data_IF_854023098237
#
_entry.id   IF_854023098237
#
_cell.length_a   1.000
_cell.length_b   1.000
_cell.length_c   1.000
_cell.angle_alpha   90.00
_cell.angle_beta   90.00
_cell.angle_gamma   90.00
#
_symmetry.space_group_name_H-M   'P 1'
#
loop_
_entity.id
_entity.type
_entity.pdbx_description
1 polymer ?
#
# COMPACT_ATOMS: atom_id res chain seq x y z
N UNK A 1 -17.20 -51.94 19.53
CA UNK A 1 -17.51 -50.20 19.46
C UNK A 1 -16.20 -49.27 19.00
N UNK A 2 -15.33 -50.17 18.73
CA UNK A 2 -13.82 -49.63 18.56
C UNK A 2 -13.20 -49.71 16.87
N UNK A 3 -13.99 -49.91 16.15
CA UNK A 3 -13.95 -49.80 14.45
C UNK A 3 -13.99 -48.88 13.89
N UNK A 4 -15.02 -48.03 14.03
CA UNK A 4 -15.45 -47.00 13.90
C UNK A 4 -14.56 -45.70 13.74
N UNK A 5 -13.56 -45.64 14.80
CA UNK A 5 -13.02 -44.17 15.38
C UNK A 5 -11.92 -43.91 14.28
N UNK A 6 -11.39 -45.78 13.79
CA UNK A 6 -9.70 -45.69 12.32
C UNK A 6 -10.30 -44.88 11.36
N UNK A 7 -11.34 -44.84 11.13
CA UNK A 7 -11.92 -44.65 9.75
C UNK A 7 -12.02 -43.15 9.16
N UNK A 8 -12.41 -42.59 10.46
CA UNK A 8 -12.38 -40.78 10.39
C UNK A 8 -11.19 -40.45 10.09
N UNK A 9 -10.04 -40.66 10.61
CA UNK A 9 -9.04 -40.40 11.16
C UNK A 9 -8.22 -40.63 9.93
N UNK A 10 -8.21 -41.59 8.92
CA UNK A 10 -7.87 -41.91 7.65
C UNK A 10 -8.03 -41.06 6.81
N UNK A 11 -9.62 -40.38 6.63
CA UNK A 11 -10.02 -39.43 5.48
C UNK A 11 -9.35 -38.32 5.81
N UNK A 12 -9.12 -37.82 7.16
CA UNK A 12 -8.66 -36.31 6.89
C UNK A 12 -7.06 -36.39 6.76
N UNK A 13 -6.40 -37.86 6.95
CA UNK A 13 -4.86 -37.91 5.87
C UNK A 13 -4.63 -37.97 4.73
N UNK A 14 -5.74 -37.81 3.22
CA UNK A 14 -5.45 -38.07 2.38
C UNK A 14 -6.39 -37.28 1.46
N UNK A 15 -6.36 -35.94 2.13
CA UNK A 15 -6.88 -34.77 1.11
C UNK A 15 -5.40 -34.47 0.26
N UNK A 16 -5.60 -34.28 -0.73
CA UNK A 16 -4.13 -34.03 -2.03
C UNK A 16 -4.35 -32.98 -1.29
N UNK A 17 -2.76 -32.47 -0.60
CA UNK A 17 -2.51 -31.45 -1.13
C UNK A 17 -2.06 -31.05 -2.37
N UNK A 18 -3.18 -30.26 -2.79
CA UNK A 18 -3.35 -29.46 -4.11
C UNK A 18 -1.25 -28.71 -3.95
N UNK A 19 -0.65 -28.68 -4.49
CA UNK A 19 0.97 -28.12 -4.83
C UNK A 19 0.72 -26.60 -5.00
N UNK A 20 0.10 -26.10 -4.35
CA UNK A 20 0.12 -24.78 -4.46
C UNK A 20 1.58 -24.48 -4.62
N UNK A 21 1.55 -24.49 -5.91
CA UNK A 21 2.98 -23.68 -6.26
C UNK A 21 3.30 -22.25 -6.28
N UNK A 22 4.40 -22.51 -5.68
CA UNK A 22 4.72 -21.20 -4.44
C UNK A 22 4.79 -20.39 -5.32
N UNK A 23 4.39 -19.09 -4.92
CA UNK A 23 3.82 -17.88 -5.75
C UNK A 23 5.45 -17.17 -5.91
N UNK A 24 5.63 -16.94 -7.08
CA UNK A 24 7.04 -16.29 -7.11
C UNK A 24 7.26 -14.76 -7.83
N UNK A 25 8.34 -14.23 -6.73
CA UNK A 25 8.29 -12.82 -7.30
C UNK A 25 8.43 -12.40 -8.60
N UNK A 26 8.41 -11.73 -9.35
CA UNK A 26 7.76 -11.13 -10.82
C UNK A 26 7.89 -9.63 -11.12
N UNK A 27 8.75 -9.42 -12.20
CA UNK A 27 8.46 -8.07 -13.18
C UNK A 27 7.08 -7.36 -13.89
N UNK A 28 6.54 -6.85 -13.22
CA UNK A 28 5.06 -6.13 -14.06
C UNK A 28 5.92 -4.72 -15.28
N UNK A 29 4.94 -5.06 -16.07
CA UNK A 29 5.37 -3.90 -16.94
C UNK A 29 4.57 -3.09 -17.67
N UNK A 30 4.13 -1.91 -17.70
CA UNK A 30 4.01 -1.22 -18.05
C UNK A 30 4.05 -0.50 -19.52
N UNK A 31 3.34 -0.52 -20.60
CA UNK A 31 3.72 0.42 -21.81
C UNK A 31 2.96 1.64 -21.85
N UNK A 32 3.60 2.81 -21.85
CA UNK A 32 2.85 4.13 -22.06
C UNK A 32 2.25 4.09 -23.48
N UNK A 33 1.16 4.86 -23.19
CA UNK A 33 0.87 5.30 -24.81
C UNK A 33 1.59 5.61 -26.16
N UNK A 34 2.72 6.20 -26.07
CA UNK A 34 3.70 6.69 -26.41
C UNK A 34 5.27 5.70 -27.24
N UNK A 35 4.88 4.45 -26.38
CA UNK A 35 5.70 3.24 -26.24
C UNK A 35 6.47 2.82 -25.21
N UNK A 36 6.53 4.08 -24.36
CA UNK A 36 7.70 3.75 -23.58
C UNK A 36 7.66 2.84 -22.74
N UNK A 37 8.20 1.65 -21.90
CA UNK A 37 8.46 1.16 -20.76
C UNK A 37 8.47 1.05 -19.51
N UNK A 38 8.01 0.84 -18.53
CA UNK A 38 8.03 0.95 -17.04
C UNK A 38 7.57 -0.20 -16.35
N UNK A 39 9.08 -0.80 -15.40
CA UNK A 39 8.88 -1.91 -15.34
C UNK A 39 9.33 -1.46 -13.68
N UNK A 40 8.63 -2.63 -12.79
CA UNK A 40 8.84 -2.63 -11.55
C UNK A 40 9.08 -4.09 -10.83
N UNK A 41 9.06 -4.41 -9.73
CA UNK A 41 9.31 -5.74 -8.81
C UNK A 41 8.12 -5.96 -8.05
N UNK A 42 7.55 -6.96 -8.10
CA UNK A 42 6.61 -7.28 -7.26
C UNK A 42 6.48 -8.73 -6.35
N UNK A 43 7.25 -8.45 -5.29
CA UNK A 43 7.87 -9.58 -4.04
C UNK A 43 6.38 -10.28 -3.77
N UNK A 44 6.92 -11.44 -3.80
CA UNK A 44 6.19 -12.57 -3.26
C UNK A 44 6.01 -12.52 -1.98
N UNK A 45 5.28 -11.80 -1.49
CA UNK A 45 4.70 -12.68 0.45
C UNK A 45 3.87 -13.62 0.71
N UNK A 46 4.58 -14.19 1.53
CA UNK A 46 3.87 -16.10 1.85
C UNK A 46 3.17 -15.29 2.93
N UNK A 47 2.01 -15.92 2.94
CA UNK A 47 0.53 -16.42 4.62
C UNK A 47 1.68 -16.63 5.72
N UNK A 48 1.36 -15.73 6.59
CA UNK A 48 1.75 -15.95 7.95
C UNK A 48 0.48 -14.80 8.89
N UNK A 49 1.23 -15.39 9.73
CA UNK A 49 1.18 -14.99 11.35
C UNK A 49 1.59 -13.93 12.22
N UNK A 50 1.59 -12.81 12.67
CA UNK A 50 2.11 -11.89 13.12
C UNK A 50 1.50 -11.02 14.22
N UNK A 51 1.98 -10.56 15.29
CA UNK A 51 1.62 -9.25 16.30
C UNK A 51 1.51 -8.54 15.64
N UNK A 52 0.38 -7.76 15.14
CA UNK A 52 0.22 -6.32 14.97
C UNK A 52 -0.06 -5.08 16.11
N UNK A 53 0.90 -3.87 15.42
CA UNK A 53 1.06 -2.92 16.68
C UNK A 53 2.13 -3.24 17.36
N UNK A 54 1.84 -2.20 19.00
CA UNK A 54 2.95 -1.97 19.60
C UNK A 54 2.50 -2.09 21.29
N UNK A 55 3.56 -2.78 22.20
CA UNK A 55 3.61 -2.71 23.30
C UNK A 55 3.66 -1.27 23.66
N UNK A 56 2.80 -0.98 25.10
CA UNK A 56 3.01 0.22 25.99
C UNK A 56 4.62 0.76 25.76
N UNK A 57 5.92 -0.63 26.46
CA UNK A 57 6.64 -0.40 26.84
C UNK A 57 7.65 0.04 25.58
N UNK A 58 7.25 -0.04 24.02
CA UNK A 58 8.18 0.45 23.06
C UNK A 58 8.23 1.95 23.28
N UNK A 59 9.57 2.61 22.97
CA UNK A 59 9.33 3.60 23.02
C UNK A 59 8.76 4.76 21.76
N UNK A 60 8.08 5.57 21.82
CA UNK A 60 7.58 6.15 20.57
C UNK A 60 6.09 5.63 20.39
N UNK A 61 5.95 5.01 21.30
CA UNK A 61 4.13 4.12 21.19
C UNK A 61 3.45 4.98 21.37
N UNK A 62 1.85 4.96 20.48
CA UNK A 62 0.83 5.55 20.33
C UNK A 62 -0.37 4.72 21.03
N UNK A 63 -1.52 5.68 21.51
CA UNK A 63 -2.77 4.12 21.83
C UNK A 63 -2.94 4.02 21.25
N UNK A 64 -3.37 4.47 19.42
CA UNK A 64 -3.61 4.08 18.38
C UNK A 64 -2.73 2.54 17.68
N UNK A 65 -2.36 2.45 18.30
CA UNK A 65 -1.37 1.04 17.78
C UNK A 65 -1.43 -0.18 18.89
N UNK A 66 -2.44 -0.03 19.68
CA UNK A 66 -2.53 -0.73 20.83
C UNK A 66 -4.64 -1.29 20.51
N UNK A 67 -4.60 -2.49 21.58
CA UNK A 67 -3.24 -3.57 21.89
C UNK A 67 -2.92 -4.46 20.79
N UNK A 68 -1.66 -4.66 20.93
CA UNK A 68 -0.90 -6.02 20.41
C UNK A 68 -2.28 -7.46 19.98
N UNK A 69 -2.35 -7.83 18.66
CA UNK A 69 -3.26 -8.85 18.63
C UNK A 69 -2.45 -9.40 17.04
N UNK A 70 -3.03 -10.50 17.32
CA UNK A 70 -2.44 -11.55 16.16
C UNK A 70 -3.25 -11.50 14.97
N UNK A 71 -2.60 -11.57 13.67
CA UNK A 71 -3.40 -11.56 12.65
C UNK A 71 -2.88 -12.24 11.67
N UNK A 72 -3.42 -12.90 10.66
CA UNK A 72 -3.22 -13.93 10.04
C UNK A 72 -3.06 -13.15 8.07
N UNK A 73 -2.38 -13.23 7.58
CA UNK A 73 -1.84 -12.38 6.36
C UNK A 73 -2.39 -13.73 5.45
N UNK A 74 -3.06 -13.07 4.87
CA UNK A 74 -3.18 -14.43 3.60
C UNK A 74 -2.01 -14.17 2.26
N UNK A 75 -1.48 -14.97 1.35
CA UNK A 75 -0.02 -14.64 0.23
C UNK A 75 -0.99 -13.62 -0.63
N UNK A 76 0.27 -12.58 -0.48
CA UNK A 76 -0.04 -11.46 -2.02
C UNK A 76 0.93 -11.25 -2.44
N UNK A 77 1.25 -10.45 -3.27
CA UNK A 77 2.34 -9.71 -4.03
C UNK A 77 2.09 -8.30 -3.10
N UNK A 78 3.34 -7.87 -3.03
CA UNK A 78 3.41 -6.00 -2.84
C UNK A 78 4.80 -5.58 -3.55
N UNK A 79 4.44 -4.30 -4.01
CA UNK A 79 5.67 -3.93 -5.39
C UNK A 79 7.04 -3.40 -4.41
N UNK A 80 8.19 -3.67 -4.69
CA UNK A 80 9.91 -3.92 -4.19
C UNK A 80 9.86 -2.37 -3.49
N UNK A 81 9.11 -1.17 -4.21
CA UNK A 81 9.20 0.06 -3.78
C UNK A 81 8.29 0.76 -3.92
N UNK A 82 8.07 1.91 -3.31
CA UNK A 82 6.65 2.88 -3.70
C UNK A 82 6.97 3.23 -5.22
N UNK A 83 5.55 3.70 -5.16
CA UNK A 83 4.91 4.28 -6.70
C UNK A 83 5.80 4.94 -7.20
N UNK A 84 6.34 4.72 -8.48
CA UNK A 84 7.74 5.46 -9.15
C UNK A 84 6.88 7.02 -9.65
N UNK A 85 7.29 8.18 -10.07
CA UNK A 85 7.01 9.21 -10.66
C UNK A 85 6.28 8.64 -12.19
N UNK A 86 7.63 8.21 -12.55
CA UNK A 86 7.73 7.81 -14.07
C UNK A 86 6.33 7.05 -14.15
N UNK A 87 6.29 5.78 -13.56
CA UNK A 87 4.93 5.62 -13.77
C UNK A 87 3.54 5.90 -13.27
N UNK A 88 3.76 7.43 -12.32
CA UNK A 88 2.16 7.64 -12.18
C UNK A 88 2.44 8.78 -13.14
N UNK A 89 3.27 9.13 -14.11
CA UNK A 89 2.65 9.82 -15.14
C UNK A 89 2.49 9.33 -16.08
N UNK A 90 2.37 8.06 -16.30
CA UNK A 90 1.77 7.31 -17.70
C UNK A 90 0.03 7.23 -17.01
N UNK A 91 -0.16 6.92 -15.79
CA UNK A 91 -1.39 7.61 -15.38
C UNK A 91 -2.43 8.34 -15.81
N UNK A 92 -1.38 9.65 -14.90
CA UNK A 92 -1.58 10.97 -15.13
C UNK A 92 -1.99 11.59 -16.71
N UNK A 93 -0.78 10.60 -17.52
CA UNK A 93 -1.18 11.54 -19.20
C UNK A 93 -2.38 10.37 -19.23
N UNK A 94 -2.76 9.25 -19.31
CA UNK A 94 -3.80 8.39 -20.29
C UNK A 94 -4.87 9.03 -19.38
N UNK A 95 -5.16 9.42 -18.33
CA UNK A 95 -6.77 9.35 -17.96
C UNK A 95 -6.64 11.15 -18.00
N UNK A 96 -6.09 12.05 -17.75
CA UNK A 96 -6.19 13.32 -18.73
C UNK A 96 -6.97 13.85 -19.95
N UNK A 97 -6.08 12.92 -20.71
CA UNK A 97 -6.32 12.92 -22.34
C UNK A 97 -7.79 12.64 -22.59
N UNK A 98 -8.26 11.92 -21.64
CA UNK A 98 -9.96 11.58 -21.68
C UNK A 98 -10.72 12.88 -21.38
N UNK A 99 -10.23 13.42 -20.63
CA UNK A 99 -11.40 14.27 -20.31
C UNK A 99 -11.27 15.65 -21.01
N UNK A 100 -10.60 15.61 -22.08
CA UNK A 100 -10.42 16.95 -23.00
C UNK A 100 -11.25 16.10 -24.32
N UNK A 101 -11.86 15.05 -24.23
CA UNK A 101 -12.66 14.72 -25.55
C UNK A 101 -14.33 14.49 -25.11
N UNK A 102 -14.84 14.64 -23.84
CA UNK A 102 -15.78 14.98 -23.06
C UNK A 102 -16.43 16.46 -22.62
N UNK A 103 -16.03 16.96 -24.02
CA UNK A 103 -16.69 18.38 -24.21
C UNK A 103 -18.34 18.09 -24.36
N UNK A 104 -19.22 16.99 -24.53
CA UNK A 104 -20.67 16.94 -24.76
C UNK A 104 -21.08 16.11 -24.08
N UNK A 105 -21.95 16.47 -23.56
CA UNK A 105 -23.25 15.70 -22.34
C UNK A 105 -23.75 14.75 -22.26
N UNK A 106 -22.72 14.09 -21.38
CA UNK A 106 -23.13 13.65 -19.88
C UNK A 106 -21.93 13.88 -18.95
N UNK A 107 -22.62 14.71 -17.67
CA UNK A 107 -22.02 15.25 -16.76
C UNK A 107 -22.36 14.31 -15.64
N UNK A 108 -21.56 13.09 -15.81
CA UNK A 108 -21.92 12.29 -14.32
C UNK A 108 -20.91 13.11 -13.11
N UNK A 109 -21.59 14.27 -12.25
CA UNK A 109 -20.79 15.42 -11.78
C UNK A 109 -20.13 14.79 -10.41
N UNK A 110 -20.42 13.22 -10.06
CA UNK A 110 -19.23 12.86 -9.04
C UNK A 110 -17.58 12.21 -9.24
N UNK A 111 -17.42 12.18 -10.29
CA UNK A 111 -15.90 11.65 -10.75
C UNK A 111 -14.94 13.57 -11.22
N UNK A 112 -15.77 13.94 -11.31
CA UNK A 112 -14.78 15.59 -11.73
C UNK A 112 -14.87 16.41 -10.76
N UNK A 113 -13.63 17.13 -10.16
CA UNK A 113 -13.51 18.21 -9.35
C UNK A 113 -14.06 19.23 -10.18
N UNK A 114 -14.20 20.28 -9.93
CA UNK A 114 -14.67 21.56 -10.12
C UNK A 114 -13.76 22.49 -11.14
N UNK A 115 -12.55 22.04 -11.40
CA UNK A 115 -11.47 22.67 -11.88
C UNK A 115 -11.19 21.17 -13.25
N UNK A 116 -10.49 20.59 -12.86
CA UNK A 116 -9.61 19.59 -13.81
C UNK A 116 -9.73 18.10 -13.50
N UNK A 117 -10.00 17.12 -12.68
CA UNK A 117 -9.91 16.14 -12.82
C UNK A 117 -8.33 15.76 -12.17
N UNK A 118 -7.15 14.50 -12.22
CA UNK A 118 -6.41 14.44 -11.49
C UNK A 118 -5.29 15.28 -11.90
N UNK A 119 -5.54 16.55 -12.36
CA UNK A 119 -4.36 17.55 -12.19
C UNK A 119 -3.91 17.82 -10.73
N UNK A 120 -2.57 18.07 -10.73
CA UNK A 120 -2.03 19.06 -9.84
C UNK A 120 -2.42 20.74 -9.08
N UNK A 121 -2.85 21.00 -8.31
CA UNK A 121 -3.15 22.95 -7.99
C UNK A 121 -2.08 23.22 -8.41
N UNK A 122 -0.82 22.75 -8.87
CA UNK A 122 0.57 24.05 -9.22
C UNK A 122 0.74 23.27 -10.62
N UNK A 123 0.47 22.85 -11.19
CA UNK A 123 0.64 22.17 -12.82
C UNK A 123 1.53 21.51 -13.27
N UNK A 124 2.13 21.00 -11.69
CA UNK A 124 3.67 19.97 -11.97
C UNK A 124 3.61 19.06 -10.76
N UNK A 125 3.30 17.79 -11.48
CA UNK A 125 3.34 16.56 -10.58
C UNK A 125 4.15 15.67 -10.18
N UNK A 126 5.51 16.39 -10.82
CA UNK A 126 6.24 15.82 -10.66
C UNK A 126 7.46 16.57 -9.52
N UNK A 127 6.67 18.06 -9.38
CA UNK A 127 7.30 18.62 -8.44
C UNK A 127 8.44 19.12 -8.48
N UNK A 128 9.12 18.80 -9.68
CA UNK A 128 10.69 18.90 -10.15
C UNK A 128 11.33 17.66 -10.06
N UNK A 129 11.17 16.69 -8.98
CA UNK A 129 11.75 15.73 -8.91
C UNK A 129 12.20 14.49 -10.20
N UNK A 130 12.93 13.84 -10.16
CA UNK A 130 13.10 12.87 -11.59
C UNK A 130 12.41 12.00 -11.67
N UNK A 131 12.31 11.23 -12.61
CA UNK A 131 11.61 10.13 -12.91
C UNK A 131 11.22 8.80 -11.70
N UNK A 132 12.62 8.96 -10.92
CA UNK A 132 12.66 7.10 -9.89
C UNK A 132 12.86 7.66 -8.48
N UNK A 133 12.20 8.68 -8.17
CA UNK A 133 11.63 9.54 -6.67
C UNK A 133 10.44 8.96 -7.15
N UNK A 134 9.79 8.50 -6.04
CA UNK A 134 8.56 8.37 -5.23
C UNK A 134 7.18 9.54 -5.96
N UNK A 135 6.14 8.72 -6.34
CA UNK A 135 5.11 9.79 -6.46
C UNK A 135 4.17 10.43 -5.08
N UNK A 136 3.91 11.51 -5.32
CA UNK A 136 3.87 11.69 -3.70
C UNK A 136 2.46 13.41 -4.38
N UNK A 137 2.09 13.63 -3.08
CA UNK A 137 1.16 14.46 -3.05
C UNK A 137 -0.12 14.20 -3.27
N UNK A 138 -0.72 12.88 -3.66
CA UNK A 138 -1.69 12.46 -4.33
C UNK A 138 -2.97 11.82 -2.84
N UNK A 139 -4.13 11.99 -2.97
CA UNK A 139 -5.19 11.85 -2.06
C UNK A 139 -5.00 9.85 -2.07
N UNK A 140 -5.45 9.34 -1.13
CA UNK A 140 -6.33 7.87 -1.20
C UNK A 140 -6.80 7.93 -2.18
N UNK A 141 -8.10 8.48 -2.57
CA UNK A 141 -8.82 8.54 -3.70
C UNK A 141 -7.96 8.48 -5.28
N UNK A 142 -7.26 9.34 -5.29
CA UNK A 142 -6.31 9.11 -6.19
C UNK A 142 -5.28 8.17 -6.58
N UNK A 143 -4.95 7.12 -4.95
CA UNK A 143 -4.06 6.66 -5.19
C UNK A 143 -5.18 4.51 -5.51
N UNK A 144 -5.90 5.07 -5.31
CA UNK A 144 -7.17 4.08 -5.21
C UNK A 144 -7.60 3.97 -6.97
N UNK A 145 -7.94 5.32 -7.84
CA UNK A 145 -8.01 5.44 -8.63
C UNK A 145 -6.90 4.77 -9.64
N UNK A 146 -5.31 5.02 -8.95
CA UNK A 146 -4.47 4.61 -10.38
C UNK A 146 -4.40 3.25 -9.91
N UNK A 147 -4.24 2.30 -8.76
CA UNK A 147 -4.93 1.09 -8.66
C UNK A 147 -6.04 0.30 -10.09
N UNK A 148 -6.99 1.02 -10.17
CA UNK A 148 -8.40 0.60 -10.60
C UNK A 148 -7.65 0.73 -12.06
N UNK A 149 -6.50 1.80 -12.57
CA UNK A 149 -6.37 2.04 -14.57
C UNK A 149 -5.33 1.03 -14.24
N UNK A 150 -4.31 0.62 -13.30
CA UNK A 150 -3.33 -0.28 -13.58
C UNK A 150 -3.78 -1.46 -13.84
N UNK A 151 -4.83 -1.84 -13.16
CA UNK A 151 -5.08 -3.04 -13.42
C UNK A 151 -6.29 -3.35 -14.60
N UNK A 152 -6.74 -2.73 -15.06
CA UNK A 152 -7.34 -2.47 -16.51
C UNK A 152 -6.01 -2.25 -17.51
N UNK A 153 -5.27 -1.72 -17.21
CA UNK A 153 -4.11 -1.59 -18.14
C UNK A 153 -3.01 -3.10 -17.99
N UNK A 154 -2.94 -3.80 -17.06
CA UNK A 154 -2.32 -5.39 -16.88
C UNK A 154 -3.19 -6.26 -16.91
N UNK A 155 -4.36 -6.25 -16.85
CA UNK A 155 -5.54 -7.20 -16.99
C UNK A 155 -5.35 -8.17 -15.37
N UNK A 156 -4.83 -7.53 -14.43
CA UNK A 156 -4.46 -7.99 -12.91
C UNK A 156 -5.14 -7.17 -11.99
N UNK A 157 -5.29 -7.67 -10.91
CA UNK A 157 -6.44 -7.04 -9.53
C UNK A 157 -5.40 -6.62 -9.01
N UNK A 158 -4.81 -5.03 -9.04
CA UNK A 158 -4.18 -4.27 -8.09
C UNK A 158 -4.80 -3.29 -7.21
N UNK A 159 -4.37 -2.90 -6.16
CA UNK A 159 -4.83 -2.40 -4.51
C UNK A 159 -3.84 -1.69 -3.97
N UNK A 160 -4.36 -0.97 -2.95
CA UNK A 160 -3.24 -0.58 -1.85
C UNK A 160 -3.12 -1.78 -1.33
N UNK A 161 -2.13 -2.38 -0.46
CA UNK A 161 -1.88 -3.17 1.05
C UNK A 161 -3.09 -2.87 2.04
N UNK A 162 -3.51 -3.59 2.73
CA UNK A 162 -3.92 -3.25 3.94
C UNK A 162 -3.39 -3.21 4.89
N UNK A 163 -3.55 -2.25 6.00
CA UNK A 163 -2.52 -1.69 6.74
C UNK A 163 -1.83 -2.97 7.46
N UNK A 164 -2.05 -4.47 7.88
CA UNK A 164 -2.20 -5.21 9.01
C UNK A 164 -0.93 -5.94 7.29
N UNK A 165 -0.80 -5.72 6.31
CA UNK A 165 -0.34 -6.50 4.94
C UNK A 165 0.73 -5.62 5.05
N UNK A 166 0.69 -3.96 4.98
CA UNK A 166 2.06 -3.13 5.10
C UNK A 166 2.83 -3.56 5.85
N UNK A 167 2.12 -3.35 7.51
CA UNK A 167 3.15 -4.12 8.69
C UNK A 167 3.82 -5.00 8.77
N UNK A 168 3.14 -6.36 8.28
CA UNK A 168 3.67 -7.64 8.21
C UNK A 168 4.81 -7.36 7.17
N UNK A 169 4.82 -6.89 6.03
CA UNK A 169 6.04 -6.59 5.10
C UNK A 169 6.97 -5.82 5.82
N UNK A 170 6.46 -4.83 6.09
CA UNK A 170 7.64 -3.44 7.07
C UNK A 170 8.49 -4.71 8.13
N UNK A 171 7.78 -5.46 8.64
CA UNK A 171 8.39 -6.14 9.97
C UNK A 171 9.15 -7.92 8.90
N UNK A 172 8.80 -7.69 8.04
CA UNK A 172 9.59 -9.23 7.26
C UNK A 172 8.69 -10.26 7.84
N UNK A 173 7.71 -10.22 8.55
CA UNK A 173 7.19 -11.42 9.01
C UNK A 173 8.37 -11.68 10.79
N UNK A 174 8.98 -10.70 11.51
CA UNK A 174 9.68 -10.43 12.47
C UNK A 174 8.38 -9.63 13.74
N UNK A 175 9.27 -9.79 14.96
CA UNK A 175 8.71 -8.83 15.90
C UNK A 175 9.44 -7.83 16.12
N UNK A 176 10.54 -7.53 15.41
CA UNK A 176 11.30 -5.97 15.82
C UNK A 176 10.87 -4.54 15.42
N UNK A 177 11.02 -3.87 15.96
CA UNK A 177 10.29 -2.16 16.42
C UNK A 177 10.64 -1.61 14.82
N UNK A 178 12.14 -1.82 14.32
CA UNK A 178 11.62 -1.28 12.82
C UNK A 178 12.04 -2.48 12.08
N UNK A 179 12.10 -2.10 10.79
CA UNK A 179 12.24 -3.31 9.88
C UNK A 179 13.50 -3.76 9.47
N UNK A 180 14.72 -3.13 10.11
CA UNK A 180 16.09 -3.33 10.30
C UNK A 180 16.47 -4.23 11.57
N UNK A 181 15.36 -3.95 12.92
CA UNK A 181 15.83 -4.95 13.97
C UNK A 181 15.51 -3.49 15.15
N UNK A 182 16.29 -3.57 16.31
CA UNK A 182 15.47 -2.86 17.08
C UNK A 182 16.23 -1.45 17.83
N UNK A 183 17.50 -1.12 17.15
CA UNK A 183 18.69 -0.42 17.10
C UNK A 183 18.08 0.88 16.04
N UNK A 184 17.67 2.03 16.65
CA UNK A 184 17.21 3.28 15.47
C UNK A 184 18.87 3.55 14.83
N UNK A 185 19.92 3.19 15.37
CA UNK A 185 21.03 3.91 14.46
C UNK A 185 21.10 2.98 13.41
N UNK A 186 20.85 2.11 13.04
CA UNK A 186 21.04 0.98 11.85
C UNK A 186 19.57 1.68 10.62
N UNK A 187 18.68 2.64 11.42
CA UNK A 187 17.73 3.04 10.38
C UNK A 187 18.50 3.53 8.75
N UNK A 188 19.50 4.51 9.13
CA UNK A 188 20.35 5.55 8.31
C UNK A 188 20.96 4.43 6.91
N UNK A 189 20.81 2.77 7.08
CA UNK A 189 21.20 2.27 6.24
C UNK A 189 19.65 1.78 5.78
N UNK A 190 18.74 2.05 5.80
CA UNK A 190 17.62 1.53 5.51
C UNK A 190 16.49 2.40 5.03
N UNK A 191 16.64 3.82 5.73
CA UNK A 191 15.18 4.39 5.60
C UNK A 191 15.96 6.26 4.73
N UNK A 192 15.14 6.85 3.79
CA UNK A 192 15.38 7.85 3.92
C UNK A 192 14.61 8.77 5.13
N UNK A 193 15.26 9.75 6.18
CA UNK A 193 14.62 10.41 7.11
C UNK A 193 14.88 11.73 7.38
N UNK A 194 14.74 12.33 8.73
CA UNK A 194 15.10 13.64 9.27
C UNK A 194 16.70 13.43 9.30
N UNK A 195 17.25 12.19 9.67
CA UNK A 195 18.63 12.30 10.02
C UNK A 195 19.79 12.63 8.50
N UNK A 196 19.28 11.94 7.66
CA UNK A 196 20.02 12.11 6.30
C UNK A 196 18.98 12.56 4.81
N UNK A 197 17.95 12.91 5.26
CA UNK A 197 17.53 12.38 3.79
C UNK A 197 17.29 14.33 2.84
N UNK A 198 17.66 15.42 4.08
CA UNK A 198 18.37 16.77 3.80
C UNK A 198 16.63 17.57 3.33
N UNK A 199 15.32 16.71 3.66
CA UNK A 199 14.10 17.32 3.41
C UNK A 199 14.21 17.23 2.30
N UNK A 200 14.45 15.94 1.70
CA UNK A 200 13.50 15.73 0.57
C UNK A 200 13.92 14.45 0.22
N UNK A 201 12.85 13.87 -0.82
CA UNK A 201 12.58 12.53 -1.17
C UNK A 201 13.81 12.75 -2.05
N UNK A 202 14.11 10.87 -2.13
CA UNK A 202 15.36 10.57 -2.64
C UNK A 202 14.90 9.58 -3.55
N UNK A 203 15.41 9.07 -5.15
CA UNK A 203 15.07 7.85 -5.82
C UNK A 203 15.03 6.67 -4.78
N UNK A 204 13.92 5.89 -5.39
CA UNK A 204 13.61 4.66 -4.60
C UNK A 204 14.98 3.63 -4.73
N UNK A 205 15.09 2.53 -3.91
CA UNK A 205 16.31 1.45 -3.49
C UNK A 205 17.25 2.02 -3.57
N UNK A 206 17.27 3.09 -3.26
CA UNK A 206 18.52 3.21 -2.91
C UNK A 206 19.54 2.98 -1.85
N UNK A 207 18.52 2.94 -0.32
CA UNK A 207 19.44 2.36 0.84
C UNK A 207 18.68 0.88 0.48
N UNK A 208 19.15 -0.26 2.06
CA UNK A 208 18.82 -1.34 2.27
C UNK A 208 17.82 -2.06 2.17
N UNK A 209 17.51 -2.94 1.71
CA UNK A 209 15.59 -3.90 1.58
C UNK A 209 15.83 -4.01 2.92
N UNK A 210 14.66 -4.57 3.34
CA UNK A 210 14.44 -5.64 4.50
C UNK A 210 14.54 -7.36 3.94
N UNK A 211 14.81 -7.93 4.95
CA UNK A 211 15.11 -9.15 4.48
C UNK A 211 13.88 -10.32 3.61
N UNK A 212 12.80 -9.34 3.39
CA UNK A 212 11.86 -9.95 2.31
C UNK A 212 12.12 -8.79 0.69
N UNK A 213 13.37 -8.58 0.50
CA UNK A 213 13.48 -7.76 -0.14
C UNK A 213 12.53 -6.14 -0.78
N UNK A 214 12.23 -5.90 0.58
CA UNK A 214 11.33 -4.52 0.40
C UNK A 214 12.10 -3.25 0.14
N UNK A 215 12.49 -2.15 -0.19
CA UNK A 215 13.07 -1.14 -0.03
C UNK A 215 11.95 -0.14 0.31
N UNK A 216 12.52 0.88 0.89
CA UNK A 216 12.34 1.97 1.27
C UNK A 216 10.45 1.91 2.26
N UNK A 217 10.53 0.64 3.24
CA UNK A 217 9.04 0.69 4.06
C UNK A 217 9.03 1.58 5.19
N UNK A 218 10.01 2.05 5.48
CA UNK A 218 10.22 3.39 6.62
C UNK A 218 11.07 4.74 5.67
N UNK A 219 10.20 5.69 5.83
CA UNK A 219 11.04 7.00 5.49
C UNK A 219 10.66 7.08 4.07
N UNK A 220 11.44 7.78 3.03
CA UNK A 220 11.68 8.61 2.24
C UNK A 220 9.94 9.05 1.91
N UNK A 221 8.87 8.52 1.41
CA UNK A 221 7.61 8.94 1.51
C UNK A 221 5.95 8.14 2.64
N UNK A 222 5.60 8.65 3.41
CA UNK A 222 4.53 7.73 4.05
C UNK A 222 3.46 7.06 2.73
N UNK A 223 2.87 5.92 3.18
CA UNK A 223 2.66 5.31 2.30
C UNK A 223 0.99 4.88 2.45
N UNK A 224 0.16 5.55 1.63
CA UNK A 224 -1.53 5.06 2.07
C UNK A 224 -1.71 3.61 1.85
N UNK A 225 -2.55 3.17 2.83
CA UNK A 225 -3.08 1.60 3.19
C UNK A 225 -4.50 1.75 2.47
N UNK A 226 -5.17 0.81 2.50
CA UNK A 226 -6.37 0.39 2.06
C UNK A 226 -7.62 0.66 3.32
N UNK A 227 -6.80 0.77 4.54
CA UNK A 227 -7.64 0.62 5.51
C UNK A 227 -8.22 2.08 6.16
N UNK A 228 -9.16 2.32 7.18
CA UNK A 228 -9.77 3.70 7.60
C UNK A 228 -9.05 3.87 8.96
N UNK A 229 -9.00 4.88 9.62
CA UNK A 229 -8.41 5.22 11.05
C UNK A 229 -9.27 5.04 11.89
N UNK A 230 -9.12 3.95 12.44
CA UNK A 230 -10.04 4.23 14.16
C UNK A 230 -9.20 4.85 15.11
N UNK A 231 -9.51 6.09 15.85
CA UNK A 231 -8.40 6.46 17.21
C UNK A 231 -8.46 5.54 18.24
N UNK A 232 -9.66 4.55 18.13
CA UNK A 232 -9.41 3.86 18.97
C UNK A 232 -8.65 2.04 19.16
N UNK A 233 -7.69 2.58 18.09
CA UNK A 233 -6.69 1.46 17.29
C UNK A 233 -7.28 0.09 17.22
N UNK A 234 -6.58 -1.10 18.18
CA UNK A 234 -7.17 -2.48 17.77
C UNK A 234 -7.85 -3.35 18.59
N UNK A 235 -8.68 -1.76 19.40
CA UNK A 235 -9.52 -2.71 20.81
C UNK A 235 -10.43 -3.53 19.77
N UNK A 236 -11.15 -3.31 19.30
CA UNK A 236 -12.41 -4.47 18.75
C UNK A 236 -11.89 -6.29 18.57
N UNK A 237 -10.93 -6.40 18.72
CA UNK A 237 -10.02 -7.20 18.42
C UNK A 237 -9.28 -7.59 19.26
N UNK A 238 -8.99 -7.41 20.53
CA UNK A 238 -8.25 -8.28 21.64
C UNK A 238 -8.90 -9.17 22.45
N UNK A 239 -8.71 -10.19 22.53
CA UNK A 239 -8.94 -11.48 22.66
C UNK A 239 -9.65 -12.51 22.18
N UNK A 240 -9.57 -12.12 20.58
CA UNK A 240 -10.32 -13.03 19.64
C UNK A 240 -9.92 -14.09 19.23
N UNK A 241 -8.01 -14.40 19.42
CA UNK A 241 -7.14 -15.05 18.51
C UNK A 241 -7.05 -14.31 17.55
N UNK A 242 -6.39 -15.11 16.77
CA UNK A 242 -5.86 -15.01 15.22
C UNK A 242 -6.84 -14.17 14.29
N UNK A 243 -7.29 -12.60 14.08
CA UNK A 243 -8.22 -12.40 12.98
C UNK A 243 -7.46 -12.67 11.78
N UNK A 244 -8.74 -12.40 11.13
CA UNK A 244 -7.94 -12.36 9.41
C UNK A 244 -7.79 -11.11 8.90
N UNK A 245 -6.81 -10.80 8.04
CA UNK A 245 -6.69 -9.42 7.64
C UNK A 245 -8.05 -8.83 6.61
N UNK A 246 -8.39 -7.69 6.91
CA UNK A 246 -9.61 -7.45 6.10
C UNK A 246 -9.57 -6.17 6.85
N UNK A 247 -9.37 -5.16 5.71
CA UNK A 247 -9.76 -3.80 5.71
C UNK A 247 -11.28 -3.21 6.14
N UNK A 248 -10.60 -2.36 7.66
CA UNK A 248 -11.62 -1.90 8.59
C UNK A 248 -12.66 -1.03 7.74
N UNK A 249 -14.05 -1.60 7.66
CA UNK A 249 -15.28 -0.81 6.96
C UNK A 249 -15.43 0.43 7.57
N UNK A 250 -15.51 1.11 6.33
CA UNK A 250 -15.91 2.78 6.62
C UNK A 250 -16.31 3.37 7.20
N UNK A 251 -16.38 3.22 8.51
CA UNK A 251 -17.39 4.19 9.32
C UNK A 251 -16.94 5.26 9.11
N UNK A 252 -15.83 5.55 8.75
CA UNK A 252 -14.78 6.90 9.03
C UNK A 252 -14.25 7.35 7.55
N UNK A 253 -13.91 9.13 7.32
CA UNK A 253 -13.51 9.54 6.58
C UNK A 253 -11.70 9.65 6.62
N UNK A 254 -11.75 9.31 7.20
CA UNK A 254 -10.01 9.35 7.32
C UNK A 254 -9.06 7.78 7.02
N UNK A 255 -8.20 8.11 6.24
CA UNK A 255 -7.86 7.06 5.62
C UNK A 255 -6.35 6.57 6.51
N UNK A 256 -5.51 5.99 6.68
CA UNK A 256 -4.14 5.15 7.17
C UNK A 256 -3.12 5.66 5.71
N UNK A 257 -2.19 6.03 6.51
CA UNK A 257 -0.65 6.01 6.20
C UNK A 257 0.39 5.43 7.15
N UNK A 258 1.05 4.63 5.99
CA UNK A 258 2.24 4.27 7.18
C UNK A 258 3.90 4.44 6.93
N UNK A 259 4.66 4.01 7.94
CA UNK A 259 6.09 4.33 7.06
C UNK A 259 7.14 5.74 7.04
N UNK A 260 6.29 6.60 8.13
CA UNK A 260 6.80 8.07 7.66
C UNK A 260 7.82 8.15 7.12
N UNK A 261 8.13 9.67 6.83
CA UNK A 261 8.86 10.39 5.46
C UNK A 261 10.58 11.10 5.68
N UNK A 262 10.53 11.33 4.84
CA UNK A 262 11.91 11.86 4.48
C UNK A 262 12.09 13.41 5.64
N UNK A 263 11.19 13.60 6.35
CA UNK A 263 10.57 14.66 7.36
C UNK A 263 10.99 14.07 9.11
N UNK A 264 10.21 12.85 8.61
CA UNK A 264 9.87 12.14 10.03
C UNK A 264 11.43 11.87 10.80
N UNK A 265 10.76 11.59 12.12
CA UNK A 265 11.64 11.09 13.15
C UNK A 265 11.48 9.72 13.36
N UNK A 266 12.78 9.15 13.75
CA UNK A 266 13.14 7.76 14.16
C UNK A 266 12.13 7.41 14.93
N UNK A 267 11.76 7.78 15.87
CA UNK A 267 9.95 7.02 15.88
C UNK A 267 9.08 7.05 15.72
N UNK A 268 8.27 8.19 14.30
CA UNK A 268 7.62 7.67 13.54
C UNK A 268 8.03 6.78 12.06
N UNK A 269 9.21 6.03 12.14
CA UNK A 269 9.81 5.07 11.24
C UNK A 269 9.26 3.54 11.95
N UNK A 270 8.73 3.60 13.04
CA UNK A 270 8.42 1.97 13.75
C UNK A 270 7.88 1.48 12.66
N UNK A 271 7.69 0.36 12.81
CA UNK A 271 6.57 -0.78 12.03
C UNK A 271 5.26 -0.63 12.60
N UNK A 272 5.07 -0.58 13.90
CA UNK A 272 3.77 0.02 14.05
C UNK A 272 3.44 1.35 13.69
N UNK A 273 4.26 2.12 13.87
CA UNK A 273 3.87 3.43 13.66
C UNK A 273 2.79 3.88 12.55
N UNK A 274 1.85 5.13 13.39
CA UNK A 274 0.66 5.00 12.24
C UNK A 274 0.50 6.54 12.15
N UNK A 275 0.45 6.86 10.83
CA UNK A 275 -0.16 8.27 10.72
C UNK A 275 -1.54 8.15 9.76
N UNK A 276 -2.65 9.31 10.08
CA UNK A 276 -3.86 9.83 9.19
C UNK A 276 -3.96 11.21 8.43
N UNK A 277 -5.11 10.61 7.60
CA UNK A 277 -5.14 12.24 6.86
C UNK A 277 -5.81 13.22 8.32
N UNK A 278 -5.19 14.37 8.37
CA UNK A 278 -5.30 15.17 9.01
C UNK A 278 -6.14 16.83 8.01
N UNK A 279 -6.79 17.19 8.69
CA UNK A 279 -7.46 18.48 7.91
C UNK A 279 -6.95 19.02 7.33
N UNK A 280 -5.58 19.79 7.90
CA UNK A 280 -4.60 20.70 7.76
C UNK A 280 -3.19 20.28 6.21
N UNK A 281 -3.66 18.63 5.90
CA UNK A 281 -3.45 17.97 4.74
C UNK A 281 -3.68 18.93 3.46
N UNK A 282 -5.02 19.21 3.44
CA UNK A 282 -5.49 19.95 2.71
C UNK A 282 -5.58 21.26 2.80
N UNK A 283 -4.95 21.92 3.69
CA UNK A 283 -4.58 23.54 3.71
C UNK A 283 -4.02 23.79 2.19
N UNK A 284 -3.65 25.37 1.94
CA UNK A 284 -3.60 25.32 0.55
C UNK A 284 -4.29 25.19 -0.80
N UNK A 285 -4.80 24.26 -0.71
CA UNK A 285 -6.34 24.06 -1.93
C UNK A 285 -7.00 24.84 -1.94
N UNK A 286 -6.96 25.59 -3.21
CA UNK A 286 -7.88 26.67 -3.55
C UNK A 286 -9.42 26.76 -3.87
N UNK A 287 -9.51 25.13 -3.76
CA UNK A 287 -10.80 24.47 -4.74
C UNK A 287 -12.60 24.49 -3.26
N UNK A 288 -13.37 24.81 -3.54
CA UNK A 288 -14.35 24.61 -2.89
C UNK A 288 -15.40 23.44 -3.63
N UNK A 289 -15.98 22.21 -3.20
CA UNK A 289 -14.82 21.26 -2.23
C UNK A 289 -13.71 21.24 -2.58
N UNK A 290 -12.43 21.29 -1.52
CA UNK A 290 -11.16 20.60 -1.72
C UNK A 290 -11.49 19.50 -2.72
N UNK A 291 -9.87 20.00 -3.52
CA UNK A 291 -9.84 18.42 -4.46
C UNK A 291 -9.70 17.26 -3.64
N UNK A 292 -10.43 15.94 -4.81
CA UNK A 292 -10.60 14.80 -4.20
C UNK A 292 -9.04 13.92 -4.89
N UNK A 293 -8.42 14.25 -5.38
CA UNK A 293 -6.79 13.89 -6.09
C UNK A 293 -5.30 14.81 -5.58
N UNK A 294 -5.42 15.59 -4.65
CA UNK A 294 -4.21 16.36 -4.57
C UNK A 294 -4.65 16.87 -3.43
N UNK A 295 -3.24 16.86 -2.42
CA UNK A 295 -3.28 17.29 -1.18
C UNK A 295 -1.98 18.13 -1.44
N UNK A 296 -1.90 19.27 -1.28
CA UNK A 296 -0.91 20.32 -1.75
C UNK A 296 0.13 20.35 -0.65
N UNK A 297 -0.17 20.33 0.88
CA UNK A 297 0.69 20.09 2.15
C UNK A 297 1.55 19.23 2.31
N UNK A 298 1.58 18.09 1.16
CA UNK A 298 1.84 16.61 1.73
C UNK A 298 2.80 16.02 0.89
N UNK A 299 3.37 16.79 0.11
CA UNK A 299 4.79 16.69 -0.58
C UNK A 299 5.61 15.10 -0.37
N UNK A 300 5.15 14.57 0.94
CA UNK A 300 5.63 13.67 1.75
C UNK A 300 5.04 12.03 1.61
N UNK A 301 3.35 12.17 0.83
CA UNK A 301 2.78 11.18 0.79
C UNK A 301 2.62 10.58 -0.27
N UNK A 302 2.84 9.56 -0.17
CA UNK A 302 2.58 8.40 -1.97
C UNK A 302 1.79 6.99 -1.62
N UNK A 303 2.25 6.36 -2.23
CA UNK A 303 1.52 4.81 -2.05
C UNK A 303 2.62 3.77 -2.61
N UNK A 304 2.51 2.32 -1.93
CA UNK A 304 2.87 0.94 -3.14
C UNK A 304 1.94 0.18 -3.69
N UNK A 305 2.21 -0.38 -4.42
CA UNK A 305 0.88 -1.72 -5.07
C UNK A 305 0.81 -2.92 -4.45
N UNK A 306 -0.24 -3.24 -4.05
CA UNK A 306 -0.38 -4.59 -3.81
C UNK A 306 -1.05 -5.60 -4.73
N UNK A 307 -1.33 -6.76 -4.39
CA UNK A 307 -2.07 -7.60 -5.75
C UNK A 307 -2.56 -9.02 -4.72
N UNK A 308 -3.72 -9.14 -4.23
CA UNK A 308 -3.76 -11.31 -4.15
C UNK A 308 -3.57 -12.01 -5.14
N UNK A 309 -3.03 -12.75 -4.52
CA UNK A 309 -2.51 -14.18 -5.44
C UNK A 309 -3.69 -15.05 -6.12
N UNK A 310 -4.74 -15.09 -5.36
CA UNK A 310 -6.26 -15.82 -5.34
C UNK A 310 -6.65 -14.86 -7.12
N UNK A 311 -6.66 -13.95 -6.87
CA UNK A 311 -6.96 -13.49 -8.22
C UNK A 311 -7.10 -13.68 -9.98
N UNK A 312 -5.94 -14.15 -10.07
CA UNK A 312 -5.13 -14.92 -11.12
C UNK A 312 -6.24 -16.14 -11.28
N UNK A 313 -6.45 -16.89 -10.04
CA UNK A 313 -7.30 -18.28 -10.46
C UNK A 313 -9.03 -17.51 -10.74
N UNK A 314 -9.40 -16.97 -10.63
CA UNK A 314 -10.82 -16.32 -10.48
C UNK A 314 -10.84 -15.93 -12.53
N UNK A 315 -9.89 -14.89 -12.74
CA UNK A 315 -9.83 -14.24 -14.17
C UNK A 315 -9.91 -15.85 -14.83
N UNK A 316 -8.80 -16.64 -14.93
CA UNK A 316 -8.78 -17.33 -15.66
C UNK A 316 -9.85 -18.46 -15.71
N UNK A 317 -10.60 -18.96 -14.67
CA UNK A 317 -11.96 -19.77 -14.96
C UNK A 317 -13.12 -19.00 -15.76
N UNK A 318 -13.52 -17.51 -15.55
CA UNK A 318 -14.37 -16.67 -16.19
C UNK A 318 -13.82 -16.81 -17.76
N UNK A 319 -12.78 -16.04 -18.00
CA UNK A 319 -12.46 -16.35 -19.27
C UNK A 319 -12.25 -17.83 -20.23
N UNK A 320 -12.32 -18.96 -19.42
CA UNK A 320 -12.61 -20.19 -19.78
C UNK A 320 -14.15 -20.70 -19.78
N UNK A 321 -14.94 -19.96 -19.44
CA UNK A 321 -16.32 -20.30 -19.31
C UNK A 321 -16.89 -18.94 -20.62
N UNK A 322 -16.19 -17.65 -20.72
CA UNK A 322 -16.87 -17.15 -22.06
C UNK A 322 -16.08 -17.75 -23.35
N UNK A 323 -15.37 -18.75 -23.27
CA UNK A 323 -14.57 -19.17 -24.49
C UNK A 323 -15.69 -20.49 -24.74
N UNK A 324 -16.95 -21.35 -24.43
CA UNK A 324 -17.46 -21.95 -24.05
C UNK A 324 -19.11 -21.79 -24.79
#
# INVERSE_FOLDING_TARGET
MLVVIILVACYYLNAPRQDREQARSYTETVTSTNGRKISFEMAAIASGTFVMGSPKSEPGSKNDERPQHEVQVEPFYLCTTETTIELFLVYYQETTSTITEVTGDEQNSDDIDAITGPTPVYGDMTMGYPDKHPAMGMTWHNAKTFCEWLSKKTGRTYRLPTEAEWEYACRAGGGDIFCCGNDPNQLVDFAWYEADADGETHEVAQKKPNTWGLYDMPGNVREWVEDFYDPQGYSGDSGKGATVDSPKPADGKVHVARGGDFDSSAEELRSAARAFEEEWWRFGDPQIPKSRWWLPQMDCIGFRVARSIDSDSKIVKEQKHARK
#
